data_IF_234577221237
#
_entry.id   IF_234577221237
#
_cell.length_a   1.000
_cell.length_b   1.000
_cell.length_c   1.000
_cell.angle_alpha   90.00
_cell.angle_beta   90.00
_cell.angle_gamma   90.00
#
_symmetry.space_group_name_H-M   'P 1'
#
loop_
_entity.id
_entity.type
_entity.pdbx_description
1 polymer ?
#
# COMPACT_ATOMS: atom_id res chain seq x y z
N UNK A 1 23.08 16.87 5.67
CA UNK A 1 23.65 16.68 4.43
C UNK A 1 22.52 17.59 3.41
N UNK A 2 22.70 18.59 2.57
CA UNK A 2 21.70 19.04 1.48
C UNK A 2 21.16 17.91 0.48
N UNK A 3 20.21 17.93 0.42
CA UNK A 3 19.52 16.65 -0.43
C UNK A 3 20.49 15.89 -1.83
N UNK A 4 20.41 17.39 -2.24
CA UNK A 4 21.25 17.52 -3.66
C UNK A 4 22.71 17.37 -3.91
N UNK A 5 23.42 16.97 -2.91
CA UNK A 5 24.14 16.27 -2.10
C UNK A 5 24.93 14.90 -2.43
N UNK A 6 23.81 14.32 -1.20
CA UNK A 6 23.49 12.71 -1.34
C UNK A 6 23.33 12.28 -2.81
N UNK A 7 22.39 12.95 -3.55
CA UNK A 7 21.63 12.55 -4.69
C UNK A 7 23.00 12.39 -5.75
N UNK A 8 23.72 13.22 -6.47
CA UNK A 8 25.30 13.12 -6.62
C UNK A 8 26.12 12.31 -6.09
N UNK A 9 26.32 12.13 -4.75
CA UNK A 9 27.54 11.19 -4.30
C UNK A 9 27.50 10.00 -4.18
N UNK A 10 26.07 9.71 -3.77
CA UNK A 10 25.84 8.20 -3.51
C UNK A 10 24.99 7.65 -3.95
N UNK A 11 23.27 8.35 -4.78
CA UNK A 11 22.30 7.92 -5.43
C UNK A 11 22.79 7.60 -6.53
N UNK A 12 23.14 8.15 -7.31
CA UNK A 12 23.47 8.17 -9.01
C UNK A 12 24.69 7.15 -9.27
N UNK A 13 25.46 7.09 -8.09
CA UNK A 13 26.95 6.25 -8.16
C UNK A 13 26.33 4.80 -7.74
N UNK A 14 25.49 4.34 -6.99
CA UNK A 14 24.89 3.41 -7.01
C UNK A 14 23.96 2.35 -8.16
N UNK A 15 23.73 3.51 -8.96
CA UNK A 15 23.47 2.92 -10.17
C UNK A 15 24.20 2.35 -10.81
N UNK A 16 24.87 2.76 -10.83
CA UNK A 16 26.27 2.45 -11.79
C UNK A 16 27.14 1.43 -11.37
N UNK A 17 27.00 1.42 -9.82
CA UNK A 17 27.59 -0.17 -9.21
C UNK A 17 27.15 -1.42 -9.25
N UNK A 18 25.19 -1.17 -9.23
CA UNK A 18 24.58 -2.23 -9.67
C UNK A 18 24.76 -2.26 -11.19
N UNK A 19 24.67 -2.02 -11.98
CA UNK A 19 25.02 -2.29 -13.47
C UNK A 19 23.85 -1.55 -13.67
N UNK A 20 23.01 -0.53 -13.52
CA UNK A 20 21.29 -0.26 -13.66
C UNK A 20 21.70 1.38 -14.42
N UNK A 21 20.85 1.40 -15.23
CA UNK A 21 20.92 2.98 -15.75
C UNK A 21 19.70 3.63 -14.72
N UNK A 22 20.08 5.31 -15.16
CA UNK A 22 19.37 5.76 -13.98
C UNK A 22 18.59 6.66 -14.76
N UNK A 23 16.89 6.62 -14.88
CA UNK A 23 16.17 7.93 -15.39
C UNK A 23 15.91 8.98 -14.54
N UNK A 24 16.25 10.15 -14.72
CA UNK A 24 15.83 11.11 -14.24
C UNK A 24 14.48 11.27 -13.34
N UNK A 25 13.17 11.15 -13.94
CA UNK A 25 12.22 10.84 -13.18
C UNK A 25 11.69 9.99 -12.66
N UNK A 26 12.11 8.75 -12.51
CA UNK A 26 11.21 7.35 -12.50
C UNK A 26 12.18 6.97 -10.83
N UNK A 27 13.75 7.68 -11.14
CA UNK A 27 14.92 6.57 -10.67
C UNK A 27 15.62 8.46 -9.16
N UNK A 28 14.86 9.27 -9.44
CA UNK A 28 15.03 10.54 -8.68
C UNK A 28 14.88 9.78 -6.96
N UNK A 29 15.53 10.03 -6.13
CA UNK A 29 15.78 9.36 -4.81
C UNK A 29 14.44 9.74 -4.31
N UNK A 30 13.64 10.77 -4.58
CA UNK A 30 12.48 10.63 -3.64
C UNK A 30 11.79 9.52 -3.97
N UNK A 31 11.59 9.87 -5.83
CA UNK A 31 10.72 8.69 -6.38
C UNK A 31 11.05 7.25 -5.91
N UNK A 32 12.30 7.20 -6.20
CA UNK A 32 12.47 5.81 -6.24
C UNK A 32 12.92 5.13 -4.43
N UNK A 33 13.15 5.76 -3.82
CA UNK A 33 13.15 5.37 -1.91
C UNK A 33 12.41 5.32 -1.37
N UNK A 34 11.37 6.15 -1.46
CA UNK A 34 10.20 7.00 -1.03
C UNK A 34 8.73 5.77 -1.43
N UNK A 35 8.81 5.55 -2.72
CA UNK A 35 8.06 4.50 -3.66
C UNK A 35 8.17 3.22 -3.05
N UNK A 36 9.70 2.86 -3.64
CA UNK A 36 10.19 1.45 -3.19
C UNK A 36 9.43 1.22 -1.44
N UNK A 37 9.67 2.37 -0.34
CA UNK A 37 9.35 1.97 0.94
C UNK A 37 7.55 1.97 0.78
N UNK A 38 6.95 2.28 0.51
CA UNK A 38 5.71 2.45 0.15
C UNK A 38 5.12 0.90 -0.15
N UNK A 39 6.05 0.68 -1.46
CA UNK A 39 5.49 -0.59 -1.89
C UNK A 39 5.49 -1.58 -1.46
N UNK A 40 6.80 -1.77 -0.95
CA UNK A 40 7.32 -2.77 0.33
C UNK A 40 6.36 -3.16 1.47
N UNK A 41 5.62 -2.11 1.83
CA UNK A 41 5.07 -1.68 2.98
C UNK A 41 3.32 -2.51 2.77
N UNK A 42 2.88 -1.94 1.53
CA UNK A 42 1.87 -2.14 1.14
C UNK A 42 1.46 -3.53 0.79
N UNK A 43 2.65 -4.27 0.03
CA UNK A 43 2.91 -5.68 -0.24
C UNK A 43 2.66 -6.89 0.68
N UNK A 44 3.20 -5.82 2.21
CA UNK A 44 3.34 -6.59 3.31
C UNK A 44 2.06 -7.00 3.72
N UNK A 45 0.44 -5.84 3.36
CA UNK A 45 -0.34 -5.61 4.45
C UNK A 45 -0.54 -4.45 5.35
N UNK A 46 0.32 -4.04 5.66
CA UNK A 46 0.67 -2.26 6.63
C UNK A 46 -0.46 -1.39 6.08
N UNK A 47 -1.24 -1.00 6.42
CA UNK A 47 -2.96 0.03 6.35
C UNK A 47 -1.90 0.90 5.98
N UNK A 48 -3.03 1.75 4.92
CA UNK A 48 -3.01 3.03 4.47
C UNK A 48 -2.60 4.01 5.30
N UNK A 49 -3.07 3.89 6.34
CA UNK A 49 -3.04 4.77 7.83
C UNK A 49 -1.52 4.70 8.24
N UNK A 50 -1.08 3.94 9.04
CA UNK A 50 0.51 3.83 9.41
C UNK A 50 1.26 3.73 8.31
N UNK A 51 1.12 3.71 7.05
CA UNK A 51 1.76 4.21 6.04
C UNK A 51 2.20 5.84 5.49
N UNK A 52 0.86 6.37 6.36
CA UNK A 52 1.08 7.85 6.12
C UNK A 52 1.81 8.35 7.14
N UNK A 53 1.91 7.77 8.75
CA UNK A 53 2.33 8.09 9.52
C UNK A 53 3.57 8.13 9.18
N UNK A 54 4.48 7.02 8.55
CA UNK A 54 5.23 6.40 8.33
C UNK A 54 6.30 7.32 7.23
N UNK A 55 5.41 7.83 6.67
CA UNK A 55 5.51 8.85 5.38
C UNK A 55 5.66 10.15 5.45
N UNK A 56 5.17 10.62 7.06
CA UNK A 56 4.96 11.82 7.68
C UNK A 56 4.02 12.78 6.69
N UNK A 57 2.86 12.26 6.23
CA UNK A 57 1.55 12.50 5.54
C UNK A 57 0.93 12.92 6.49
N UNK A 58 0.45 14.30 7.13
CA UNK A 58 -1.40 14.73 7.40
C UNK A 58 -2.22 14.30 6.84
N UNK A 59 -2.40 14.20 5.95
CA UNK A 59 -3.78 13.46 5.59
C UNK A 59 -3.26 12.08 4.44
N UNK A 60 -4.21 10.88 5.26
CA UNK A 60 -3.53 9.54 4.74
C UNK A 60 -4.80 9.55 3.55
N UNK A 61 -5.38 10.42 3.08
CA UNK A 61 -6.25 10.12 1.83
C UNK A 61 -5.07 10.83 0.59
N UNK A 62 -4.26 11.34 0.73
CA UNK A 62 -3.05 11.41 0.15
C UNK A 62 -2.11 10.17 -0.35
N UNK A 63 -2.04 9.74 0.64
CA UNK A 63 -1.23 8.33 0.80
C UNK A 63 -2.13 7.28 -0.29
N UNK A 64 -3.35 7.42 0.14
CA UNK A 64 -4.25 6.46 -0.56
C UNK A 64 -4.22 6.74 -2.31
N UNK A 65 -4.56 7.99 -2.23
CA UNK A 65 -4.46 8.79 -3.92
C UNK A 65 -3.19 8.24 -4.45
N UNK A 66 -2.34 8.04 -3.77
CA UNK A 66 -0.71 7.76 -4.48
C UNK A 66 -0.44 6.53 -4.71
N UNK A 67 -0.63 5.68 -3.86
CA UNK A 67 -0.08 4.14 -3.52
C UNK A 67 -1.30 3.43 -3.62
N UNK A 68 -2.48 3.45 -4.45
CA UNK A 68 -4.12 3.10 -4.49
C UNK A 68 -3.66 2.04 -5.33
N UNK A 69 -3.06 2.11 -6.81
CA UNK A 69 -2.27 1.09 -7.69
C UNK A 69 -1.81 -0.03 -7.23
N UNK A 70 -1.20 0.09 -6.07
CA UNK A 70 -0.67 -1.01 -5.78
C UNK A 70 -1.14 -1.87 -4.95
N UNK A 71 -2.51 -1.61 -4.61
CA UNK A 71 -2.98 -2.60 -3.22
C UNK A 71 -3.95 -3.36 -4.24
N UNK A 72 -3.60 -4.66 -3.68
CA UNK A 72 -4.59 -5.60 -4.58
C UNK A 72 -5.95 -5.85 -4.93
N UNK A 73 -6.94 -5.38 -5.74
CA UNK A 73 -8.33 -4.96 -5.78
C UNK A 73 -8.81 -6.06 -4.95
N UNK A 74 -8.84 -5.03 -3.53
CA UNK A 74 -9.87 -5.74 -2.50
C UNK A 74 -10.96 -6.28 -2.44
N UNK A 75 -12.10 -6.32 -3.40
CA UNK A 75 -13.16 -6.87 -3.68
C UNK A 75 -13.38 -8.36 -3.70
N UNK A 76 -12.31 -9.55 -3.68
CA UNK A 76 -12.49 -10.86 -3.36
C UNK A 76 -12.49 -10.89 -2.17
N UNK A 77 -11.11 -10.47 -1.08
CA UNK A 77 -10.82 -10.50 0.23
C UNK A 77 -12.20 -10.22 0.56
N UNK A 78 -12.40 -8.90 0.62
CA UNK A 78 -13.79 -8.18 1.13
C UNK A 78 -15.05 -8.92 1.16
N UNK A 79 -15.21 -9.54 -0.09
CA UNK A 79 -16.02 -10.51 -0.43
C UNK A 79 -16.26 -12.07 0.63
N UNK A 80 -15.02 -12.66 -0.11
CA UNK A 80 -14.44 -13.88 1.14
C UNK A 80 -14.61 -13.50 2.90
N UNK A 81 -14.05 -12.64 3.14
CA UNK A 81 -14.80 -12.15 4.84
C UNK A 81 -15.53 -11.77 4.99
N UNK A 82 -16.43 -11.45 4.22
CA UNK A 82 -18.41 -10.82 4.36
C UNK A 82 -18.72 -12.29 4.28
N UNK A 83 -18.65 -12.93 3.66
CA UNK A 83 -19.08 -14.33 3.32
C UNK A 83 -18.79 -15.66 4.55
N UNK A 84 -17.15 -15.66 5.09
CA UNK A 84 -16.94 -15.54 6.26
C UNK A 84 -17.86 -14.97 7.53
N UNK A 85 -17.84 -14.05 7.85
CA UNK A 85 -18.84 -13.56 8.97
C UNK A 85 -20.22 -14.02 8.97
N UNK A 86 -20.66 -14.09 8.11
CA UNK A 86 -22.35 -14.87 7.08
C UNK A 86 -22.62 -16.10 8.07
N UNK A 87 -21.51 -16.96 8.28
CA UNK A 87 -21.43 -18.00 9.20
C UNK A 87 -21.49 -17.62 10.57
N UNK A 88 -21.22 -16.98 11.09
CA UNK A 88 -21.70 -16.02 12.68
C UNK A 88 -22.62 -15.90 12.41
N UNK A 89 -23.56 -15.74 11.95
CA UNK A 89 -25.24 -15.39 12.07
C UNK A 89 -25.77 -16.40 11.48
N UNK A 90 -26.08 -17.82 12.40
CA UNK A 90 -26.60 -18.83 11.34
C UNK A 90 -28.10 -18.06 11.58
N UNK A 91 -28.76 -17.96 10.74
CA UNK A 91 -30.48 -17.63 10.80
C UNK A 91 -31.16 -18.63 11.41
N UNK A 92 -31.79 -18.82 12.26
CA UNK A 92 -32.45 -20.05 12.24
C UNK A 92 -33.52 -20.61 11.61
N UNK A 93 -33.42 -22.08 11.09
CA UNK A 93 -33.89 -22.20 9.51
C UNK A 93 -35.91 -21.66 9.73
N UNK A 94 -36.13 -21.01 8.89
CA UNK A 94 -37.29 -20.32 8.55
C UNK A 94 -38.81 -21.32 8.77
N UNK A 95 -38.95 -22.29 9.68
CA UNK A 95 -39.66 -23.10 9.86
C UNK A 95 -41.08 -22.32 10.81
N UNK A 96 -41.07 -21.54 10.70
CA UNK A 96 -41.82 -20.25 11.58
C UNK A 96 -43.04 -19.82 11.50
N UNK A 97 -43.62 -19.71 10.07
CA UNK A 97 -44.38 -18.80 9.49
C UNK A 97 -46.08 -19.45 8.96
N UNK A 98 -45.82 -21.14 9.42
CA UNK A 98 -47.27 -21.68 9.35
C UNK A 98 -47.92 -22.05 10.44
N UNK A 99 -48.01 -21.70 11.35
CA UNK A 99 -48.94 -21.29 12.34
C UNK A 99 -49.11 -20.28 12.83
N UNK A 100 -50.28 -19.38 12.15
CA UNK A 100 -51.21 -18.41 13.02
C UNK A 100 -52.37 -18.67 11.86
#
# INVERSE_FOLDING_TARGET
>A
MCGDLFSKIVWKPAFAKADLEYVNRADGMHSGLRHLYASKLLSRGVSVKELADYLGHEDPGFTLRVYTHLLPSSHERARQAVNESAHIWELPPVNGLEAA
#
